data_IF_137842269073
#
_entry.id   IF_137842269073
#
_cell.length_a   1.000
_cell.length_b   1.000
_cell.length_c   1.000
_cell.angle_alpha   90.00
_cell.angle_beta   90.00
_cell.angle_gamma   90.00
#
_symmetry.space_group_name_H-M   'P 1'
#
loop_
_entity.id
_entity.type
_entity.pdbx_description
1 polymer ?
#
# COMPACT_ATOMS: atom_id res chain seq x y z
N UNK A 1 -13.10 28.06 -0.83
CA UNK A 1 -11.40 28.42 -1.61
C UNK A 1 -11.52 26.69 -2.52
N UNK A 2 -10.52 26.82 -3.78
CA UNK A 2 -10.12 25.53 -4.49
C UNK A 2 -8.93 25.46 -4.14
N UNK A 3 -8.59 24.62 -3.25
CA UNK A 3 -7.39 24.10 -2.49
C UNK A 3 -6.27 23.60 -3.79
N UNK A 4 -4.90 24.16 -3.59
CA UNK A 4 -3.95 24.25 -4.79
C UNK A 4 -2.85 23.14 -4.27
N UNK A 5 -3.04 21.76 -5.19
CA UNK A 5 -2.17 21.12 -5.24
C UNK A 5 -1.36 21.52 -5.83
N UNK A 6 0.32 21.56 -4.97
CA UNK A 6 1.18 21.64 -5.88
C UNK A 6 2.24 20.76 -5.29
N UNK A 7 2.92 19.81 -6.70
CA UNK A 7 3.52 18.57 -7.19
C UNK A 7 5.24 19.08 -6.46
N UNK A 8 5.74 18.98 -5.52
CA UNK A 8 7.50 19.19 -5.45
C UNK A 8 7.83 17.78 -6.00
N UNK A 9 8.70 17.89 -7.03
CA UNK A 9 9.90 16.84 -7.50
C UNK A 9 9.39 15.61 -7.99
N UNK A 10 9.40 15.45 -9.43
CA UNK A 10 8.39 14.44 -10.48
C UNK A 10 8.95 13.50 -10.37
N UNK A 11 10.09 12.59 -9.61
CA UNK A 11 10.58 11.25 -10.06
C UNK A 11 9.51 10.37 -9.29
N UNK A 12 8.37 10.26 -8.85
CA UNK A 12 7.52 9.34 -8.92
C UNK A 12 6.42 9.35 -9.59
N UNK A 13 6.21 7.67 -10.52
CA UNK A 13 5.17 7.67 -11.54
C UNK A 13 3.74 8.14 -11.22
N UNK A 14 3.61 8.20 -9.71
CA UNK A 14 2.21 8.60 -9.53
C UNK A 14 1.77 9.80 -8.47
N UNK A 15 0.99 10.65 -8.18
CA UNK A 15 1.53 11.55 -7.25
C UNK A 15 0.67 11.47 -6.36
N UNK A 16 1.21 11.28 -4.72
CA UNK A 16 0.25 11.01 -3.66
C UNK A 16 0.68 12.14 -2.70
N UNK A 17 -0.49 12.73 -2.65
CA UNK A 17 -0.38 13.82 -1.20
C UNK A 17 -1.19 13.27 0.38
N UNK A 18 -1.13 14.20 0.93
CA UNK A 18 -1.63 13.93 2.63
C UNK A 18 -1.99 15.09 2.77
N UNK A 19 -3.46 15.02 3.18
CA UNK A 19 -4.41 16.27 3.56
C UNK A 19 -4.67 15.92 5.02
N UNK A 20 -4.44 17.09 5.96
CA UNK A 20 -4.54 17.07 7.00
C UNK A 20 -5.88 18.49 6.91
N UNK A 21 -7.10 18.41 7.47
CA UNK A 21 -7.67 19.70 7.57
C UNK A 21 -7.86 20.70 5.69
N UNK A 22 -7.39 21.74 5.94
CA UNK A 22 -7.11 22.43 4.97
C UNK A 22 -5.64 22.74 4.11
N UNK A 23 -4.61 22.05 4.90
CA UNK A 23 -3.34 21.51 4.55
C UNK A 23 -2.81 20.54 3.44
N UNK A 24 -2.83 20.25 2.12
CA UNK A 24 -2.66 19.57 1.40
C UNK A 24 -1.03 19.62 0.62
N UNK A 25 -0.18 18.56 1.14
CA UNK A 25 1.19 18.44 0.69
C UNK A 25 1.18 17.38 -0.40
N UNK A 26 2.08 17.29 -1.23
CA UNK A 26 2.62 16.11 -1.60
C UNK A 26 3.71 15.41 -0.77
N UNK A 27 3.64 13.96 -1.27
CA UNK A 27 4.44 12.91 -0.29
C UNK A 27 5.87 12.92 -1.17
N UNK A 28 6.80 13.49 -0.62
CA UNK A 28 8.27 13.04 -0.87
C UNK A 28 8.55 11.95 -1.05
N UNK A 29 9.50 11.08 -1.65
CA UNK A 29 10.24 9.98 -1.64
C UNK A 29 11.02 10.37 0.51
N UNK A 30 10.86 9.02 0.55
CA UNK A 30 11.27 8.71 2.16
C UNK A 30 10.59 9.40 3.26
N UNK A 31 9.16 10.09 2.66
CA UNK A 31 8.35 10.82 3.48
C UNK A 31 7.16 9.74 4.16
N UNK A 32 7.36 9.26 5.24
CA UNK A 32 6.50 8.53 5.98
C UNK A 32 5.42 9.46 5.74
N UNK A 33 3.74 8.64 5.20
CA UNK A 33 2.34 9.39 5.36
C UNK A 33 1.92 10.13 6.39
N UNK A 34 2.11 8.69 6.99
CA UNK A 34 1.75 9.24 8.83
C UNK A 34 2.24 9.71 9.70
N UNK A 35 3.71 9.89 9.76
CA UNK A 35 4.19 10.91 9.91
C UNK A 35 4.39 12.25 9.48
N UNK A 36 3.79 12.51 7.94
CA UNK A 36 3.54 13.69 7.63
C UNK A 36 2.21 14.34 8.13
N UNK A 37 1.55 13.52 8.27
CA UNK A 37 0.10 13.66 8.70
C UNK A 37 -0.09 14.54 9.88
N UNK A 38 1.13 14.15 11.13
CA UNK A 38 1.49 14.29 12.46
C UNK A 38 1.84 15.79 12.20
N UNK A 39 2.63 15.96 11.50
CA UNK A 39 3.56 16.87 11.44
C UNK A 39 2.27 18.05 11.25
N UNK A 40 1.42 17.95 10.09
CA UNK A 40 0.73 18.66 9.60
C UNK A 40 -0.34 18.82 10.50
N UNK A 41 -0.50 18.61 11.88
CA UNK A 41 -1.35 18.72 12.94
C UNK A 41 -2.24 17.44 13.17
N UNK A 42 -2.44 16.60 12.51
CA UNK A 42 -3.32 15.68 12.43
C UNK A 42 -3.25 15.26 13.99
N UNK A 43 -4.55 14.68 14.79
CA UNK A 43 -4.87 14.64 16.24
C UNK A 43 -4.66 12.92 16.02
N UNK A 44 -3.77 12.61 17.15
CA UNK A 44 -3.42 10.57 16.99
C UNK A 44 -4.94 10.50 17.44
N UNK A 45 -5.21 9.31 17.05
CA UNK A 45 -6.64 8.69 17.53
C UNK A 45 -6.32 7.33 17.03
N UNK A 46 -6.08 6.33 18.13
CA UNK A 46 -6.11 4.96 17.86
C UNK A 46 -7.06 4.26 17.24
N UNK A 47 -6.44 3.56 16.18
CA UNK A 47 -7.50 2.55 14.67
C UNK A 47 -7.81 3.76 13.55
N UNK A 48 -7.58 5.08 13.78
CA UNK A 48 -7.92 5.89 12.83
C UNK A 48 -6.89 5.56 11.28
N UNK A 49 -7.75 5.59 10.31
CA UNK A 49 -7.54 5.15 9.03
C UNK A 49 -7.68 6.58 8.22
N UNK A 50 -6.86 6.66 7.46
CA UNK A 50 -6.99 8.13 6.40
C UNK A 50 -7.86 7.64 5.48
N UNK A 51 -9.20 8.89 5.18
CA UNK A 51 -10.22 8.63 4.31
C UNK A 51 -9.00 8.99 2.62
N UNK A 52 -9.31 7.89 1.66
CA UNK A 52 -8.97 7.71 0.30
C UNK A 52 -9.58 8.37 -0.56
N UNK A 53 -8.63 9.21 -1.21
CA UNK A 53 -9.60 9.91 -2.38
C UNK A 53 -8.63 10.01 -3.47
N UNK A 54 -9.31 10.39 -4.85
CA UNK A 54 -8.75 10.49 -5.79
C UNK A 54 -8.89 12.18 -6.07
N UNK A 55 -8.01 13.05 -6.08
CA UNK A 55 -8.01 14.44 -5.64
C UNK A 55 -8.39 14.45 -7.31
N UNK A 56 -8.92 16.07 -8.06
CA UNK A 56 -9.71 16.88 -9.06
C UNK A 56 -8.58 16.58 -10.35
N UNK A 57 -9.11 15.67 -11.43
CA UNK A 57 -8.52 15.75 -12.87
C UNK A 57 -7.53 16.70 -12.53
N UNK A 58 -5.82 16.91 -13.14
CA UNK A 58 -5.38 17.88 -13.45
C UNK A 58 -5.36 18.17 -14.75
N UNK A 59 -4.95 19.09 -15.09
CA UNK A 59 -4.65 19.45 -16.30
C UNK A 59 -3.64 18.78 -17.72
N UNK A 60 -3.11 17.65 -16.91
CA UNK A 60 -2.57 16.62 -17.70
C UNK A 60 -3.27 15.31 -17.99
N UNK A 61 -4.49 15.44 -17.20
CA UNK A 61 -5.28 14.06 -17.07
C UNK A 61 -5.21 13.07 -15.93
N UNK A 62 -4.22 13.29 -15.31
CA UNK A 62 -3.55 12.58 -14.24
C UNK A 62 -4.85 12.68 -12.64
N UNK A 63 -4.97 11.43 -11.82
CA UNK A 63 -5.94 11.62 -10.74
C UNK A 63 -5.04 11.35 -9.90
N UNK A 64 -4.34 12.61 -9.03
CA UNK A 64 -3.62 12.70 -8.10
C UNK A 64 -3.83 11.80 -6.30
N UNK A 65 -3.69 10.83 -6.03
CA UNK A 65 -4.23 10.16 -5.11
C UNK A 65 -4.05 10.51 -3.69
N UNK A 66 -5.10 10.84 -2.77
CA UNK A 66 -4.91 11.84 -1.23
C UNK A 66 -5.70 10.57 -0.22
N UNK A 67 -4.55 11.21 0.21
CA UNK A 67 -4.43 10.30 2.32
C UNK A 67 -4.59 11.53 2.93
N UNK A 68 -6.21 11.31 3.36
CA UNK A 68 -6.83 12.22 3.96
C UNK A 68 -6.88 11.81 6.14
N UNK A 69 -5.98 12.62 6.53
CA UNK A 69 -6.51 12.40 8.27
C UNK A 69 -6.73 13.43 8.31
N UNK A 70 -8.10 14.43 7.83
CA UNK A 70 -8.92 14.96 8.67
C UNK A 70 -9.32 14.47 9.72
N UNK A 71 -9.54 13.17 10.06
CA UNK A 71 -10.37 12.53 11.84
C UNK A 71 -8.95 12.01 12.06
N UNK A 72 -7.71 12.31 12.09
CA UNK A 72 -6.86 11.69 12.79
C UNK A 72 -6.17 10.75 11.96
N UNK A 73 -5.15 10.46 13.19
CA UNK A 73 -4.09 9.18 12.36
C UNK A 73 -3.78 8.28 13.48
N UNK A 74 -3.38 6.86 13.17
CA UNK A 74 -3.53 5.97 14.30
C UNK A 74 -1.70 6.42 14.41
N UNK A 75 -1.65 6.31 15.96
CA UNK A 75 -0.25 5.69 16.64
C UNK A 75 0.83 5.00 16.20
N UNK A 76 0.17 3.59 15.93
CA UNK A 76 0.96 2.76 15.50
C UNK A 76 0.89 2.71 14.22
N UNK A 77 0.25 3.52 13.49
CA UNK A 77 1.17 3.37 12.22
C UNK A 77 2.35 4.39 12.00
N UNK A 78 3.08 4.92 12.85
CA UNK A 78 4.16 5.77 13.08
C UNK A 78 5.16 4.86 12.38
N UNK A 79 6.09 5.83 11.82
CA UNK A 79 7.32 4.96 12.08
C UNK A 79 8.59 4.45 13.25
N UNK A 80 9.37 3.61 13.54
CA UNK A 80 9.59 3.04 14.51
C UNK A 80 10.70 5.02 14.40
N UNK A 81 10.65 4.63 15.95
CA UNK A 81 12.00 5.61 16.31
C UNK A 81 13.64 5.37 15.84
N UNK A 82 13.61 5.34 14.62
CA UNK A 82 14.73 5.08 14.39
C UNK A 82 15.18 5.06 12.71
N UNK A 83 13.58 5.24 12.10
CA UNK A 83 14.10 5.85 10.76
C UNK A 83 14.35 6.88 10.01
N UNK A 84 15.44 7.70 10.08
CA UNK A 84 15.68 8.84 9.73
C UNK A 84 15.55 9.14 8.28
N UNK A 85 14.60 9.21 7.43
CA UNK A 85 14.53 9.42 6.04
C UNK A 85 15.10 10.36 5.61
N UNK A 86 15.74 11.29 6.32
CA UNK A 86 16.48 12.73 6.09
C UNK A 86 18.54 12.30 6.03
N UNK A 87 18.73 12.05 4.40
CA UNK A 87 20.33 12.49 4.06
C UNK A 87 19.98 12.79 2.85
N UNK A 88 19.88 14.18 2.07
CA UNK A 88 20.35 14.46 1.15
C UNK A 88 21.84 14.67 1.01
N UNK A 89 22.58 13.92 -0.18
CA UNK A 89 23.36 13.57 -0.53
C UNK A 89 23.52 13.47 -2.44
N UNK A 90 24.21 14.70 -2.53
CA UNK A 90 24.23 14.84 -4.04
C UNK A 90 24.99 13.91 -4.78
N UNK A 91 24.06 13.01 -5.50
CA UNK A 91 25.49 11.13 -5.78
C UNK A 91 24.59 10.47 -6.01
N UNK A 92 23.45 10.31 -5.26
CA UNK A 92 22.80 9.15 -4.86
C UNK A 92 21.77 8.43 -6.40
N UNK A 93 22.08 6.95 -6.02
CA UNK A 93 20.99 6.42 -7.17
C UNK A 93 19.82 6.79 -7.46
N UNK A 94 19.07 6.68 -8.75
CA UNK A 94 18.17 7.26 -8.96
C UNK A 94 16.90 6.58 -8.05
N UNK A 95 15.95 7.67 -7.31
CA UNK A 95 14.78 7.54 -6.39
C UNK A 95 13.74 6.95 -7.08
N UNK A 96 12.85 6.20 -6.74
CA UNK A 96 11.69 5.30 -6.95
C UNK A 96 10.56 5.38 -6.34
N UNK A 97 9.69 6.19 -5.93
CA UNK A 97 8.51 5.88 -5.67
C UNK A 97 7.43 5.29 -5.90
N UNK A 98 7.37 4.10 -5.47
CA UNK A 98 5.69 3.12 -5.82
C UNK A 98 4.76 3.24 -5.05
N UNK A 99 4.15 3.56 -5.24
CA UNK A 99 2.24 3.57 -4.37
C UNK A 99 1.42 2.22 -4.89
N UNK A 100 1.30 1.68 -4.05
CA UNK A 100 0.46 -0.20 -3.96
C UNK A 100 -0.81 0.11 -3.25
N UNK A 101 -1.42 -0.97 -3.11
CA UNK A 101 -2.12 -1.21 -2.54
C UNK A 101 -2.69 -2.84 -2.50
N UNK A 102 -3.15 -3.30 -1.18
CA UNK A 102 -3.00 -4.92 -0.89
C UNK A 102 -4.36 -5.10 0.07
N UNK A 103 -4.49 -5.90 -0.08
CA UNK A 103 -5.88 -6.90 0.64
C UNK A 103 -5.68 -8.11 1.37
N UNK A 104 -6.02 -8.18 2.57
CA UNK A 104 -6.20 -9.02 3.32
C UNK A 104 -7.84 -9.28 3.50
N UNK A 105 -8.03 -10.24 2.24
CA UNK A 105 -8.87 -10.73 2.06
C UNK A 105 -9.28 -12.64 3.01
N UNK A 106 -10.29 -12.69 3.54
CA UNK A 106 -10.76 -13.51 4.66
C UNK A 106 -11.69 -14.06 3.76
N UNK A 107 -11.96 -15.80 3.51
CA UNK A 107 -13.12 -16.49 3.20
C UNK A 107 -14.36 -16.06 4.46
N UNK A 108 -15.62 -17.00 3.45
CA UNK A 108 -16.56 -16.61 4.54
C UNK A 108 -16.34 -16.71 6.11
N UNK A 109 -16.06 -17.83 6.55
CA UNK A 109 -15.46 -18.49 7.96
C UNK A 109 -14.50 -17.36 8.64
N UNK A 110 -13.82 -16.63 7.83
CA UNK A 110 -12.94 -16.13 8.70
C UNK A 110 -11.52 -16.68 9.12
N UNK A 111 -11.63 -17.94 8.78
CA UNK A 111 -10.44 -18.91 9.13
C UNK A 111 -9.23 -19.05 8.42
N UNK A 112 -9.50 -18.56 7.07
CA UNK A 112 -8.49 -18.73 5.71
C UNK A 112 -8.38 -16.87 5.54
N UNK A 113 -6.88 -16.74 5.22
CA UNK A 113 -6.67 -15.45 4.16
C UNK A 113 -6.13 -16.08 2.42
N UNK A 114 -6.37 -15.37 1.65
CA UNK A 114 -6.04 -15.17 0.61
C UNK A 114 -4.83 -14.69 0.59
N UNK A 115 -3.74 -15.34 0.16
CA UNK A 115 -2.29 -14.84 -0.44
C UNK A 115 -1.61 -15.38 -1.58
N UNK A 116 -0.94 -14.17 -2.09
CA UNK A 116 -0.11 -14.68 -3.51
C UNK A 116 1.23 -14.70 -3.13
N UNK A 117 2.17 -15.23 -3.60
CA UNK A 117 3.54 -16.12 -3.72
C UNK A 117 4.09 -15.17 -5.02
N UNK A 118 5.37 -14.38 -4.89
CA UNK A 118 5.58 -13.48 -5.29
C UNK A 118 7.44 -13.79 -5.89
N UNK A 119 7.66 -14.04 -6.31
CA UNK A 119 9.09 -14.24 -6.95
C UNK A 119 10.11 -12.86 -6.91
N UNK A 120 11.04 -12.94 -6.26
CA UNK A 120 11.98 -12.22 -5.83
C UNK A 120 13.06 -12.79 -6.05
N UNK A 121 13.52 -11.81 -7.69
CA UNK A 121 14.92 -12.15 -8.38
C UNK A 121 16.58 -12.08 -7.88
N UNK A 122 15.75 -11.26 -6.47
CA UNK A 122 17.00 -10.62 -5.76
C UNK A 122 17.32 -12.08 -5.16
N UNK A 123 16.71 -12.62 -3.94
CA UNK A 123 17.01 -13.74 -3.18
C UNK A 123 16.58 -15.11 -4.30
N UNK A 124 16.49 -15.03 -5.40
CA UNK A 124 16.31 -16.51 -6.32
C UNK A 124 14.88 -17.54 -5.30
N UNK A 125 13.92 -16.44 -4.20
CA UNK A 125 13.38 -17.37 -3.46
C UNK A 125 11.85 -16.73 -4.12
N UNK A 126 10.73 -17.71 -3.35
CA UNK A 126 9.02 -16.69 -3.08
C UNK A 126 8.64 -16.51 -1.65
N UNK A 127 8.12 -15.51 -2.06
CA UNK A 127 7.78 -15.02 -0.56
C UNK A 127 6.19 -14.72 -0.72
N UNK A 128 5.37 -15.10 -0.04
CA UNK A 128 4.04 -14.78 0.44
C UNK A 128 3.98 -13.16 0.71
N UNK A 129 2.71 -12.89 0.33
CA UNK A 129 2.10 -11.66 0.81
C UNK A 129 0.79 -11.34 0.22
N UNK A 130 0.02 -10.86 0.95
CA UNK A 130 -1.06 -10.08 0.62
C UNK A 130 -1.87 -9.77 -1.17
N UNK A 131 -2.91 -10.28 -1.61
CA UNK A 131 -2.20 -10.00 -3.17
C UNK A 131 -2.92 -8.38 -3.00
N UNK A 132 -2.77 -7.94 -4.18
CA UNK A 132 -2.30 -6.84 -4.90
C UNK A 132 -0.70 -6.08 -5.15
N UNK A 133 -0.86 -5.19 -5.53
CA UNK A 133 0.56 -4.81 -6.15
C UNK A 133 0.06 -2.88 -6.70
N UNK A 134 1.19 -2.55 -7.64
CA UNK A 134 1.10 -1.54 -8.10
C UNK A 134 0.24 -0.56 -8.65
N UNK A 135 -0.16 0.94 -8.56
CA UNK A 135 -1.23 1.38 -8.65
C UNK A 135 -0.75 1.88 -9.95
N UNK A 136 -1.11 1.56 -10.85
CA UNK A 136 -1.17 2.32 -12.43
C UNK A 136 -1.22 3.86 -12.51
N UNK A 137 -1.04 4.87 -13.37
CA UNK A 137 -1.08 6.09 -13.59
C UNK A 137 -2.64 6.11 -13.77
N UNK A 138 -3.06 7.02 -13.54
CA UNK A 138 -4.98 7.70 -13.44
C UNK A 138 -5.70 6.25 -12.65
N UNK A 139 -5.32 5.16 -11.96
CA UNK A 139 -6.13 4.76 -11.34
C UNK A 139 -6.27 4.84 -9.74
N UNK A 140 -7.21 5.05 -9.40
CA UNK A 140 -7.51 4.81 -8.25
C UNK A 140 -7.39 3.94 -6.50
N UNK A 141 -6.59 4.28 -5.92
CA UNK A 141 -6.39 2.61 -5.22
C UNK A 141 -7.13 1.57 -4.59
N UNK A 142 -8.35 1.73 -4.80
CA UNK A 142 -9.21 0.98 -5.10
C UNK A 142 -9.65 -0.05 -6.60
N UNK A 143 -9.59 0.97 -7.66
CA UNK A 143 -9.89 0.27 -8.69
C UNK A 143 -8.42 -0.82 -9.21
N UNK A 144 -6.88 -0.08 -9.01
CA UNK A 144 -6.26 -1.35 -8.33
C UNK A 144 -6.02 -2.22 -8.31
N UNK A 145 -6.38 -2.14 -6.15
CA UNK A 145 -6.63 -3.37 -5.95
C UNK A 145 -7.83 -4.57 -6.60
N UNK A 146 -9.33 -4.59 -7.26
CA UNK A 146 -9.53 -4.99 -7.59
C UNK A 146 -9.47 -5.46 -8.98
N UNK A 147 -8.28 -4.44 -9.56
CA UNK A 147 -7.76 -5.06 -10.68
C UNK A 147 -6.42 -6.19 -10.29
N UNK A 148 -5.75 -6.25 -9.11
CA UNK A 148 -4.63 -6.52 -8.43
C UNK A 148 -5.04 -8.36 -8.14
N UNK A 149 -6.19 -7.90 -7.63
CA UNK A 149 -7.11 -9.04 -6.66
C UNK A 149 -7.68 -9.91 -7.90
N UNK A 150 -7.99 -9.23 -8.65
CA UNK A 150 -8.28 -9.79 -9.66
C UNK A 150 -7.34 -11.02 -10.57
N UNK A 151 -6.16 -10.36 -10.87
CA UNK A 151 -4.99 -10.70 -11.51
C UNK A 151 -4.22 -11.75 -10.79
N UNK A 152 -4.46 -11.93 -10.03
CA UNK A 152 -3.52 -12.45 -9.14
C UNK A 152 -4.04 -13.80 -8.61
N UNK A 153 -5.09 -13.34 -8.51
CA UNK A 153 -6.11 -15.15 -7.52
C UNK A 153 -7.53 -15.21 -8.27
N UNK A 154 -7.78 -14.73 -9.20
CA UNK A 154 -8.92 -14.94 -9.93
C UNK A 154 -10.41 -14.14 -9.03
N UNK A 155 -10.60 -13.53 -8.02
CA UNK A 155 -11.25 -12.97 -6.91
C UNK A 155 -12.20 -11.62 -7.19
N UNK A 156 -13.27 -11.52 -6.98
CA UNK A 156 -13.74 -10.27 -7.31
C UNK A 156 -14.07 -9.63 -5.97
N UNK A 157 -13.26 -8.30 -5.68
CA UNK A 157 -13.83 -8.25 -4.43
C UNK A 157 -15.06 -7.23 -4.36
N UNK A 158 -16.15 -7.64 -3.54
CA UNK A 158 -17.86 -7.49 -2.87
C UNK A 158 -17.48 -6.05 -1.97
N UNK A 159 -16.32 -6.15 -1.14
CA UNK A 159 -15.92 -5.07 -0.16
C UNK A 159 -14.26 -5.10 -0.04
N UNK A 160 -14.32 -3.76 0.13
CA UNK A 160 -12.98 -3.48 0.33
C UNK A 160 -12.91 -2.03 1.48
N UNK A 161 -12.37 -1.93 2.75
CA UNK A 161 -12.07 -0.77 3.98
C UNK A 161 -10.63 -0.68 4.33
N UNK A 162 -10.36 0.63 4.16
CA UNK A 162 -9.05 0.95 4.45
C UNK A 162 -8.63 0.60 5.72
N UNK A 163 -7.42 0.25 6.38
CA UNK A 163 -7.06 -0.36 7.34
C UNK A 163 -5.91 0.58 7.84
N UNK A 164 -4.73 0.61 6.64
CA UNK A 164 -3.52 1.31 7.29
C UNK A 164 -3.17 1.70 5.63
N UNK A 165 -1.62 2.85 6.27
CA UNK A 165 -0.86 3.08 5.17
C UNK A 165 0.74 2.68 6.00
N UNK A 166 1.12 1.66 5.04
CA UNK A 166 2.16 1.20 4.77
C UNK A 166 3.58 1.67 4.22
N UNK A 167 4.47 2.43 4.18
CA UNK A 167 6.01 2.69 4.26
C UNK A 167 7.20 2.13 4.66
N UNK A 168 8.59 1.58 3.44
CA UNK A 168 9.21 1.84 3.58
C UNK A 168 10.39 2.22 2.75
N UNK A 169 11.42 2.06 3.18
CA UNK A 169 12.42 2.41 2.17
C UNK A 169 13.93 1.51 1.86
N UNK A 170 14.07 1.27 1.05
CA UNK A 170 15.50 0.74 1.25
C UNK A 170 16.53 0.78 -0.36
N UNK A 171 17.41 0.10 -0.10
CA UNK A 171 18.24 0.65 -1.46
C UNK A 171 18.47 -0.74 -2.00
N UNK A 172 18.39 -1.20 -3.55
CA UNK A 172 18.21 -2.28 -4.12
C UNK A 172 18.93 -2.04 -5.41
N UNK A 173 19.42 -3.31 -6.12
CA UNK A 173 20.25 -3.38 -7.16
C UNK A 173 18.87 -3.94 -8.45
N UNK A 174 18.67 -3.02 -9.07
CA UNK A 174 17.46 -3.46 -10.46
C UNK A 174 18.44 -4.73 -11.35
N UNK A 175 17.73 -5.17 -12.00
CA UNK A 175 18.31 -6.28 -13.17
C UNK A 175 19.41 -5.88 -13.98
N UNK A 176 19.05 -4.88 -14.05
CA UNK A 176 20.24 -4.13 -15.34
C UNK A 176 21.43 -3.52 -14.57
N UNK A 177 21.41 -3.92 -13.24
CA UNK A 177 22.83 -3.80 -12.29
C UNK A 177 22.78 -2.39 -11.54
N UNK A 178 22.10 -1.36 -11.97
CA UNK A 178 21.94 0.08 -11.31
C UNK A 178 21.62 -0.32 -9.84
N UNK A 179 22.10 0.20 -8.90
CA UNK A 179 21.75 0.86 -7.65
C UNK A 179 20.11 1.52 -7.49
N UNK A 180 19.47 1.19 -7.19
CA UNK A 180 18.37 1.93 -6.76
C UNK A 180 17.81 1.83 -5.53
N UNK A 181 17.29 3.40 -5.33
CA UNK A 181 16.71 4.11 -4.12
C UNK A 181 15.52 4.00 -3.90
N UNK A 182 14.75 3.03 -3.31
CA UNK A 182 13.32 2.81 -3.66
C UNK A 182 12.41 3.18 -2.45
N UNK A 183 11.51 3.79 -2.21
CA UNK A 183 10.17 3.91 -1.25
C UNK A 183 9.08 3.33 -1.70
N UNK A 184 8.57 2.62 -0.81
CA UNK A 184 7.75 2.06 -1.09
C UNK A 184 6.42 2.39 -0.51
N UNK A 185 5.45 2.64 -0.61
CA UNK A 185 4.12 2.95 0.21
C UNK A 185 2.85 2.04 -0.39
N UNK A 186 2.14 1.29 0.55
CA UNK A 186 0.96 0.85 -0.11
C UNK A 186 -0.05 0.96 1.12
N UNK A 187 -1.42 1.17 0.68
CA UNK A 187 -2.86 1.59 1.30
C UNK A 187 -3.06 -0.35 1.49
N UNK A 188 -3.22 -0.69 2.49
CA UNK A 188 -3.58 -1.97 3.08
C UNK A 188 -5.48 -1.77 3.41
N UNK A 189 -6.08 -2.84 2.75
CA UNK A 189 -7.46 -2.93 3.16
C UNK A 189 -8.19 -4.12 3.31
N UNK A 190 -9.04 -4.41 4.35
CA UNK A 190 -10.14 -5.19 4.64
C UNK A 190 -10.56 -5.61 3.64
N UNK A 191 -10.85 -7.08 3.09
CA UNK A 191 -11.70 -6.97 1.86
C UNK A 191 -12.69 -8.50 2.13
N UNK A 192 -13.55 -8.55 1.43
CA UNK A 192 -14.54 -9.74 1.06
C UNK A 192 -14.78 -9.73 -0.22
N UNK A 193 -14.64 -11.15 -0.53
CA UNK A 193 -14.80 -11.82 -2.45
C UNK A 193 -16.21 -11.81 -2.41
N UNK A 194 -16.57 -12.08 -3.45
CA UNK A 194 -18.25 -12.38 -3.75
C UNK A 194 -18.67 -13.67 -3.77
N UNK A 195 -17.43 -14.90 -4.09
CA UNK A 195 -17.24 -16.01 -3.99
C UNK A 195 -15.72 -16.29 -3.65
N UNK A 196 -15.96 -17.97 -3.16
CA UNK A 196 -14.66 -18.24 -2.50
C UNK A 196 -15.00 -19.49 -3.61
N UNK A 197 -13.65 -19.86 -4.43
CA UNK A 197 -13.39 -20.75 -5.25
C UNK A 197 -11.40 -20.67 -5.18
N UNK A 198 -11.08 -22.18 -5.72
CA UNK A 198 -9.80 -21.82 -5.77
C UNK A 198 -9.22 -21.32 -6.46
N UNK A 199 -8.05 -20.32 -6.29
CA UNK A 199 -7.35 -19.28 -6.87
C UNK A 199 -6.74 -19.60 -7.94
N UNK A 200 -6.86 -18.87 -9.33
CA UNK A 200 -6.35 -18.92 -10.41
C UNK A 200 -5.65 -17.56 -10.77
N UNK A 201 -4.19 -18.04 -11.00
CA UNK A 201 -3.29 -16.57 -11.36
C UNK A 201 -3.73 -16.48 -12.98
N UNK A 202 -4.20 -15.06 -13.21
CA UNK A 202 -4.35 -14.33 -14.09
C UNK A 202 -3.04 -13.23 -14.52
N UNK A 203 -2.28 -13.44 -13.64
CA UNK A 203 -0.91 -12.56 -13.89
C UNK A 203 -0.03 -12.88 -15.48
N UNK A 204 -0.35 -12.25 -16.26
CA UNK A 204 0.93 -12.81 -17.01
C UNK A 204 1.69 -11.50 -17.31
N UNK A 205 3.15 -11.91 -16.98
CA UNK A 205 4.50 -11.59 -16.95
C UNK A 205 4.74 -10.61 -15.68
N UNK A 206 3.74 -10.36 -14.48
CA UNK A 206 4.46 -10.04 -13.38
C UNK A 206 5.02 -11.02 -12.42
N UNK A 207 5.19 -10.96 -11.00
CA UNK A 207 6.16 -11.38 -10.41
C UNK A 207 5.28 -12.75 -9.44
N UNK A 208 3.51 -12.97 -9.79
CA UNK A 208 2.77 -13.96 -9.07
C UNK A 208 2.96 -15.43 -9.76
N UNK A 209 3.78 -16.27 -9.04
CA UNK A 209 3.38 -17.28 -8.95
C UNK A 209 2.38 -18.20 -9.32
N UNK A 210 1.90 -18.15 -7.68
CA UNK A 210 0.37 -18.65 -7.32
C UNK A 210 -0.21 -18.11 -6.10
N UNK A 211 -1.47 -18.23 -6.00
CA UNK A 211 -2.32 -17.92 -4.61
C UNK A 211 -2.83 -19.13 -4.30
N UNK A 212 -2.84 -18.89 -2.93
CA UNK A 212 -3.81 -20.01 -2.20
C UNK A 212 -4.47 -19.15 -1.00
N UNK A 213 -5.48 -20.04 -0.98
CA UNK A 213 -6.57 -19.89 0.74
C UNK A 213 -5.69 -20.82 1.97
N UNK A 214 -5.37 -19.82 2.60
CA UNK A 214 -4.35 -20.15 3.91
C UNK A 214 -4.69 -19.98 4.97
N UNK A 215 -4.74 -21.00 6.05
CA UNK A 215 -5.52 -20.79 7.38
C UNK A 215 -4.65 -19.40 8.27
N UNK A 216 -5.21 -18.83 8.80
CA UNK A 216 -4.70 -17.50 9.65
C UNK A 216 -3.17 -17.87 10.43
N UNK A 217 -3.30 -18.94 10.69
CA UNK A 217 -2.49 -19.26 12.07
C UNK A 217 -0.90 -19.95 11.04
N UNK A 218 -1.13 -19.74 9.68
CA UNK A 218 0.00 -20.09 9.10
C UNK A 218 1.19 -19.84 8.73
N UNK A 219 2.41 -19.86 9.14
CA UNK A 219 3.59 -18.96 9.06
C UNK A 219 3.70 -18.35 8.10
N UNK A 220 3.15 -18.45 6.98
CA UNK A 220 2.88 -17.53 5.73
C UNK A 220 2.35 -16.35 5.42
N UNK A 221 1.82 -16.07 6.36
CA UNK A 221 1.06 -14.93 6.82
C UNK A 221 1.98 -13.90 7.47
N UNK A 222 2.47 -14.15 8.23
CA UNK A 222 3.24 -13.55 9.44
C UNK A 222 4.73 -13.50 9.12
N UNK A 223 5.56 -14.51 9.02
CA UNK A 223 7.06 -14.71 9.35
C UNK A 223 7.72 -13.83 8.30
N UNK A 224 6.95 -14.46 6.75
CA UNK A 224 8.26 -13.26 5.84
C UNK A 224 7.93 -11.54 6.09
N UNK A 225 6.73 -11.50 6.03
CA UNK A 225 6.64 -9.91 6.19
C UNK A 225 6.22 -9.14 7.93
N UNK A 226 6.79 -9.11 8.56
CA UNK A 226 6.23 -8.83 9.93
C UNK A 226 5.49 -7.53 10.23
N UNK A 227 4.95 -7.12 9.55
CA UNK A 227 3.71 -6.40 9.24
C UNK A 227 2.51 -6.78 9.20
N UNK A 228 2.24 -7.73 8.50
CA UNK A 228 1.64 -8.57 8.01
C UNK A 228 0.60 -8.94 9.12
N UNK A 229 1.07 -9.38 10.67
CA UNK A 229 0.29 -9.83 11.51
C UNK A 229 -0.44 -8.45 12.35
N UNK A 230 0.57 -7.23 12.01
CA UNK A 230 -0.56 -6.02 12.85
C UNK A 230 -2.13 -5.82 11.59
N UNK A 231 -1.82 -6.03 10.07
CA UNK A 231 -2.59 -5.91 9.42
C UNK A 231 -3.57 -7.29 9.37
N UNK A 232 -3.62 -8.03 9.75
CA UNK A 232 -4.18 -8.94 10.03
C UNK A 232 -5.16 -8.99 11.36
N UNK A 233 -4.38 -8.51 12.30
CA UNK A 233 -5.45 -8.31 13.38
C UNK A 233 -6.40 -6.91 13.20
N UNK A 234 -5.93 -5.42 12.23
CA UNK A 234 -6.43 -4.88 12.21
C UNK A 234 -7.82 -5.18 11.28
N UNK A 235 -7.61 -6.34 10.37
CA UNK A 235 -8.41 -6.71 9.43
C UNK A 235 -9.79 -7.00 9.95
N UNK A 236 -9.17 -8.07 11.04
CA UNK A 236 -9.63 -9.18 11.82
C UNK A 236 -11.33 -8.22 12.38
N UNK A 237 -10.45 -6.79 12.89
CA UNK A 237 -11.53 -5.67 13.81
C UNK A 237 -12.40 -5.13 13.22
N UNK A 238 -12.38 -5.13 11.77
CA UNK A 238 -12.81 -4.35 10.87
C UNK A 238 -14.13 -5.28 10.26
N UNK A 239 -13.55 -6.75 10.46
CA UNK A 239 -14.40 -7.62 9.50
C UNK A 239 -15.19 -8.38 10.43
N UNK A 240 -14.87 -8.50 11.60
CA UNK A 240 -15.50 -9.09 13.13
C UNK A 240 -16.70 -8.68 13.71
N UNK A 241 -17.24 -6.78 12.90
CA UNK A 241 -18.43 -6.39 13.51
C UNK A 241 -19.35 -6.48 12.50
#
# INVERSE_FOLDING_TARGET
>A
MTQSYHRPDPTGPIPLFVRVGEHVLALGHGVDPTWLARELGATAREGAVPVVDHGPVDEAGDRPLVLDYGDGYDPADLPRPAAPGMVVESGAPPRRQRVATHAVVFDPSGERVLLTALWDDFTETEFWNWPGGGVDPGETFAEALAREVWEETGHDLLEAVPLAVRSWTGTGRRSDGAEEDFHGISLVWAGRVATVHEPVVHDVGGSTTRAAWVPVSDPRVSASIERNADDLRRARAVMGD
#
